data_IF_433541228885
#
_entry.id   IF_433541228885
#
_cell.length_a   1.000
_cell.length_b   1.000
_cell.length_c   1.000
_cell.angle_alpha   90.00
_cell.angle_beta   90.00
_cell.angle_gamma   90.00
#
_symmetry.space_group_name_H-M   'P 1'
#
loop_
_entity.id
_entity.type
_entity.pdbx_description
1 polymer ?
#
# COMPACT_ATOMS: atom_id res chain seq x y z
N UNK A 1 -68.68 50.00 39.39
CA UNK A 1 -69.32 48.63 39.47
C UNK A 1 -67.55 48.04 39.54
N UNK A 2 -66.82 47.88 40.28
CA UNK A 2 -65.76 47.26 39.84
C UNK A 2 -65.35 45.74 39.07
N UNK A 3 -64.39 46.17 38.64
CA UNK A 3 -63.59 44.98 38.17
C UNK A 3 -63.62 43.87 38.99
N UNK A 4 -63.60 42.32 38.83
CA UNK A 4 -63.09 41.43 39.03
C UNK A 4 -63.34 39.94 38.35
N UNK A 5 -62.51 40.36 36.95
CA UNK A 5 -61.97 39.23 36.34
C UNK A 5 -60.90 38.56 37.04
N UNK A 6 -61.25 37.15 37.47
CA UNK A 6 -60.89 36.41 38.64
C UNK A 6 -59.37 36.33 37.91
N UNK A 7 -58.20 36.16 39.17
CA UNK A 7 -56.86 36.15 38.81
C UNK A 7 -56.56 34.91 38.26
N UNK A 8 -57.66 34.01 38.29
CA UNK A 8 -57.10 32.68 37.65
C UNK A 8 -57.11 32.42 36.09
N UNK A 9 -58.40 33.32 35.29
CA UNK A 9 -58.36 33.39 34.04
C UNK A 9 -57.46 33.97 33.17
N UNK A 10 -56.98 34.61 34.08
CA UNK A 10 -55.54 35.55 33.72
C UNK A 10 -54.33 34.37 33.64
N UNK A 11 -53.93 33.65 34.52
CA UNK A 11 -53.11 32.80 35.14
C UNK A 11 -53.16 31.62 33.76
N UNK A 12 -54.31 31.33 34.19
CA UNK A 12 -54.44 29.78 32.42
C UNK A 12 -53.93 30.50 31.49
N UNK A 13 -54.96 31.85 30.83
CA UNK A 13 -54.22 32.12 29.79
C UNK A 13 -52.66 33.15 29.53
N UNK A 14 -52.10 32.66 30.54
CA UNK A 14 -50.60 32.67 30.51
C UNK A 14 -49.95 31.96 30.43
N UNK A 15 -50.35 30.63 30.98
CA UNK A 15 -49.67 29.41 31.33
C UNK A 15 -49.83 28.94 29.67
N UNK A 16 -51.23 28.98 29.12
CA UNK A 16 -52.17 28.42 27.72
C UNK A 16 -50.73 29.38 26.53
N UNK A 17 -50.40 30.39 26.70
CA UNK A 17 -49.43 31.04 26.19
C UNK A 17 -47.89 30.65 26.18
N UNK A 18 -47.82 30.35 27.15
CA UNK A 18 -46.27 30.00 27.74
C UNK A 18 -46.19 28.22 26.64
N UNK A 19 -47.34 27.78 27.29
CA UNK A 19 -47.36 26.56 26.44
C UNK A 19 -47.22 26.32 24.81
N UNK A 20 -48.02 27.37 24.59
CA UNK A 20 -47.95 27.56 23.16
C UNK A 20 -46.34 27.91 22.36
N UNK A 21 -46.16 29.07 22.89
CA UNK A 21 -44.59 29.30 23.05
C UNK A 21 -44.07 28.41 23.13
N UNK A 22 -43.60 27.52 24.25
CA UNK A 22 -42.84 26.07 23.89
C UNK A 22 -43.15 25.59 23.00
N UNK A 23 -44.23 24.79 22.78
CA UNK A 23 -44.67 24.24 21.49
C UNK A 23 -44.50 24.55 20.04
N UNK A 24 -44.15 26.07 19.67
CA UNK A 24 -44.08 26.97 18.54
C UNK A 24 -42.57 26.65 18.89
N UNK A 25 -41.80 26.88 19.89
CA UNK A 25 -40.27 26.86 20.01
C UNK A 25 -39.51 25.56 19.39
N UNK A 26 -40.13 24.52 20.08
CA UNK A 26 -39.91 23.25 19.40
C UNK A 26 -40.20 22.88 17.84
N UNK A 27 -41.03 23.47 17.46
CA UNK A 27 -41.13 23.29 15.97
C UNK A 27 -40.51 23.78 15.50
N UNK A 28 -39.37 24.65 15.43
CA UNK A 28 -38.37 25.53 15.04
C UNK A 28 -37.40 24.75 14.90
N UNK A 29 -36.91 23.80 16.28
CA UNK A 29 -35.96 23.52 16.68
C UNK A 29 -35.53 21.88 15.34
N UNK A 30 -34.35 22.13 15.21
CA UNK A 30 -33.59 20.79 14.60
C UNK A 30 -33.20 20.20 15.13
N UNK A 31 -32.93 18.93 15.42
CA UNK A 31 -32.64 17.86 15.95
C UNK A 31 -31.12 17.50 15.24
N UNK A 32 -30.38 17.29 15.65
CA UNK A 32 -28.96 16.60 14.90
C UNK A 32 -28.18 15.16 15.89
N UNK A 33 -27.77 14.37 15.02
CA UNK A 33 -26.94 13.46 15.74
C UNK A 33 -25.32 14.01 15.72
N UNK A 34 -24.61 14.37 16.60
CA UNK A 34 -23.62 14.74 16.49
C UNK A 34 -22.58 13.95 17.52
N UNK A 35 -21.36 13.43 16.42
CA UNK A 35 -20.32 12.50 17.00
C UNK A 35 -19.07 13.51 16.63
N UNK A 36 -17.84 12.44 17.60
CA UNK A 36 -16.43 13.14 17.01
C UNK A 36 -15.79 12.07 16.26
N UNK A 37 -14.87 12.31 15.59
CA UNK A 37 -14.17 11.74 14.52
C UNK A 37 -13.95 10.02 15.64
N UNK A 38 -14.12 9.07 14.17
CA UNK A 38 -13.73 7.90 14.92
C UNK A 38 -14.48 7.04 15.97
N UNK A 39 -15.73 8.12 17.12
CA UNK A 39 -16.21 7.46 17.64
C UNK A 39 -17.72 6.50 16.79
N UNK A 40 -17.85 5.61 17.41
CA UNK A 40 -19.54 4.94 17.25
C UNK A 40 -20.26 5.61 18.31
N UNK A 41 -20.23 6.78 19.53
CA UNK A 41 -20.75 7.44 20.30
C UNK A 41 -21.62 8.53 19.89
N UNK A 42 -22.68 8.85 20.05
CA UNK A 42 -23.89 10.07 19.17
C UNK A 42 -24.54 10.40 20.64
N UNK A 43 -24.32 11.89 20.58
CA UNK A 43 -25.53 12.64 21.48
C UNK A 43 -26.54 13.45 20.21
N UNK A 44 -27.61 13.49 20.41
CA UNK A 44 -28.89 13.99 19.94
C UNK A 44 -28.83 15.46 20.71
N UNK A 45 -28.90 17.07 19.43
CA UNK A 45 -28.58 18.23 19.94
C UNK A 45 -29.43 18.26 19.38
N UNK A 46 -30.42 19.13 19.85
CA UNK A 46 -31.68 19.86 19.26
C UNK A 46 -30.57 22.02 19.10
N UNK A 47 -31.33 22.66 17.80
CA UNK A 47 -30.85 23.67 17.72
C UNK A 47 -31.31 24.54 17.15
N UNK A 48 -31.72 25.45 16.89
CA UNK A 48 -32.62 26.47 16.63
C UNK A 48 -31.85 27.48 14.86
N UNK A 49 -30.15 27.28 14.85
CA UNK A 49 -28.87 27.69 14.30
C UNK A 49 -28.17 27.19 14.40
N UNK A 50 -26.71 27.51 13.54
CA UNK A 50 -25.51 27.17 13.44
C UNK A 50 -24.91 27.21 14.69
N UNK A 51 -24.63 28.32 14.90
CA UNK A 51 -24.47 29.07 16.28
C UNK A 51 -24.60 28.35 17.83
N UNK A 52 -26.00 27.45 17.88
CA UNK A 52 -26.43 27.52 18.63
C UNK A 52 -26.03 25.62 18.84
N UNK A 53 -25.95 24.98 17.64
CA UNK A 53 -25.69 23.99 17.34
C UNK A 53 -24.24 23.64 17.54
N UNK A 54 -23.21 24.46 17.45
CA UNK A 54 -22.40 24.23 17.71
C UNK A 54 -21.61 24.84 19.14
N UNK A 55 -21.73 25.89 19.93
CA UNK A 55 -22.05 26.28 21.26
C UNK A 55 -22.73 24.64 22.08
N UNK A 56 -23.73 24.30 22.03
CA UNK A 56 -24.24 22.91 22.87
C UNK A 56 -23.06 21.67 22.33
N UNK A 57 -22.33 21.30 20.67
CA UNK A 57 -21.96 20.48 20.89
C UNK A 57 -20.83 20.39 21.40
N UNK A 58 -20.16 22.26 21.14
CA UNK A 58 -18.40 22.34 22.28
C UNK A 58 -18.88 21.82 23.80
N UNK A 59 -19.70 22.21 23.96
CA UNK A 59 -19.92 21.84 25.82
C UNK A 59 -20.11 20.38 25.96
N UNK A 60 -21.05 19.54 24.89
CA UNK A 60 -21.06 18.19 24.87
C UNK A 60 -19.81 17.13 24.80
N UNK A 61 -18.53 17.90 24.05
CA UNK A 61 -17.58 17.41 23.80
C UNK A 61 -15.98 17.66 23.91
N UNK A 62 -16.21 18.80 24.87
CA UNK A 62 -15.34 19.55 25.76
C UNK A 62 -14.36 20.35 24.54
N UNK A 63 -15.16 21.05 23.70
CA UNK A 63 -14.49 22.12 22.96
C UNK A 63 -14.70 23.50 23.34
N UNK A 64 -13.86 24.50 23.06
CA UNK A 64 -13.56 25.66 22.84
C UNK A 64 -14.25 26.14 21.64
N UNK A 65 -15.19 26.92 21.48
CA UNK A 65 -16.31 27.31 20.36
C UNK A 65 -15.24 27.73 19.10
N UNK A 66 -14.55 28.60 19.92
CA UNK A 66 -13.86 29.48 18.67
C UNK A 66 -12.75 27.98 17.50
N UNK A 67 -12.50 27.23 18.50
CA UNK A 67 -12.11 26.30 17.66
C UNK A 67 -12.88 24.43 17.08
N UNK A 68 -14.10 25.17 16.79
CA UNK A 68 -14.59 24.20 16.59
C UNK A 68 -15.10 24.44 15.09
N UNK A 69 -15.85 23.47 14.15
CA UNK A 69 -16.71 23.37 13.32
C UNK A 69 -17.61 21.81 13.36
N UNK A 70 -18.85 22.19 12.62
CA UNK A 70 -19.31 20.67 11.99
C UNK A 70 -19.51 20.17 10.68
N UNK A 71 -18.93 19.27 10.05
CA UNK A 71 -19.62 18.80 9.27
C UNK A 71 -20.83 17.64 8.81
N UNK A 72 -21.44 17.11 7.69
CA UNK A 72 -21.95 15.88 7.70
C UNK A 72 -21.17 15.31 7.85
N UNK A 73 -21.93 13.75 7.89
CA UNK A 73 -21.14 12.40 8.26
C UNK A 73 -21.03 11.44 6.90
N UNK A 74 -22.04 12.16 6.27
CA UNK A 74 -21.79 11.28 5.01
C UNK A 74 -21.10 12.07 4.02
N UNK A 75 -20.66 13.01 3.59
CA UNK A 75 -20.19 13.63 2.51
C UNK A 75 -19.08 14.25 3.09
N UNK A 76 -18.76 14.49 3.88
CA UNK A 76 -18.26 16.03 4.71
C UNK A 76 -18.29 17.48 4.74
N UNK A 77 -19.24 17.61 4.07
CA UNK A 77 -20.08 19.02 3.97
C UNK A 77 -20.26 19.93 5.38
N UNK A 78 -19.05 20.96 5.38
CA UNK A 78 -18.98 21.63 6.34
C UNK A 78 -20.30 22.43 6.30
N UNK A 79 -21.07 22.77 7.42
CA UNK A 79 -22.41 23.25 7.76
C UNK A 79 -22.18 24.55 8.37
N UNK A 80 -22.64 25.12 7.27
CA UNK A 80 -22.55 26.97 7.31
C UNK A 80 -24.02 27.06 7.69
N UNK A 81 -24.39 28.45 8.26
CA UNK A 81 -26.02 29.43 8.78
C UNK A 81 -26.49 28.92 7.21
N UNK A 82 -26.00 29.06 6.36
CA UNK A 82 -26.70 29.29 4.97
C UNK A 82 -27.66 27.78 4.63
N UNK A 83 -26.50 26.57 4.50
CA UNK A 83 -27.06 25.14 4.37
C UNK A 83 -27.97 24.48 5.96
N UNK A 84 -27.35 25.16 7.12
CA UNK A 84 -28.12 24.49 8.38
C UNK A 84 -29.63 24.45 7.97
N UNK A 85 -30.22 25.41 7.68
CA UNK A 85 -31.94 25.47 6.99
C UNK A 85 -32.43 24.59 6.54
N UNK A 86 -31.31 23.91 5.60
CA UNK A 86 -32.08 22.75 4.49
C UNK A 86 -31.80 21.25 5.42
N UNK A 87 -31.03 20.90 6.71
CA UNK A 87 -30.46 20.14 7.07
C UNK A 87 -31.74 19.11 7.42
N UNK A 88 -32.28 18.14 7.08
CA UNK A 88 -33.01 17.02 7.51
C UNK A 88 -33.57 16.53 9.21
N UNK A 89 -34.56 16.42 9.53
CA UNK A 89 -34.34 16.45 11.34
C UNK A 89 -33.25 14.97 11.33
N UNK A 90 -32.87 14.55 12.66
CA UNK A 90 -31.58 13.50 12.85
C UNK A 90 -30.81 13.59 11.83
N UNK A 91 -30.31 14.52 10.91
CA UNK A 91 -29.07 14.42 10.38
C UNK A 91 -27.83 13.84 11.33
N UNK A 92 -26.76 13.03 10.63
CA UNK A 92 -25.73 12.58 11.62
C UNK A 92 -24.71 13.84 11.17
N UNK A 93 -23.82 14.08 12.16
CA UNK A 93 -23.13 15.56 11.99
C UNK A 93 -21.41 15.25 12.47
N UNK A 94 -20.71 15.80 12.51
CA UNK A 94 -19.47 15.23 13.00
C UNK A 94 -18.57 17.12 13.39
N UNK A 95 -18.26 16.87 14.93
CA UNK A 95 -17.61 18.05 15.37
C UNK A 95 -16.00 17.85 15.30
N UNK A 96 -15.57 18.97 14.68
CA UNK A 96 -14.28 18.94 14.58
C UNK A 96 -13.73 20.49 14.82
N UNK A 97 -12.44 19.74 15.45
CA UNK A 97 -11.23 21.25 15.78
C UNK A 97 -11.03 22.16 14.42
N UNK A 98 -10.71 23.31 14.49
CA UNK A 98 -10.55 23.95 13.19
C UNK A 98 -8.68 24.30 12.65
N UNK A 99 -7.75 24.12 13.59
CA UNK A 99 -6.83 23.89 13.48
C UNK A 99 -6.52 22.58 12.85
N UNK A 100 -7.63 21.89 12.97
CA UNK A 100 -8.00 20.66 11.96
C UNK A 100 -8.43 20.53 10.40
N UNK A 101 -8.36 21.42 10.39
CA UNK A 101 -8.77 21.63 8.64
C UNK A 101 -7.84 21.12 7.64
N UNK A 102 -8.68 19.48 7.38
CA UNK A 102 -7.38 18.61 7.17
C UNK A 102 -7.51 17.09 7.69
N UNK A 103 -7.97 17.41 8.58
CA UNK A 103 -8.64 16.08 9.68
C UNK A 103 -9.93 15.92 9.34
N UNK A 104 -10.56 17.16 8.88
CA UNK A 104 -11.97 16.00 8.22
C UNK A 104 -11.35 15.23 6.63
N UNK A 105 -10.53 16.06 5.72
CA UNK A 105 -9.74 15.28 4.67
C UNK A 105 -9.01 13.60 5.19
N UNK A 106 -8.67 13.90 6.21
CA UNK A 106 -7.67 12.84 6.84
C UNK A 106 -9.31 11.36 6.92
N UNK A 107 -9.88 11.96 8.51
CA UNK A 107 -10.85 11.48 8.49
C UNK A 107 -12.27 10.90 7.59
N UNK A 108 -12.30 11.47 6.18
CA UNK A 108 -13.16 10.96 5.31
C UNK A 108 -11.65 10.03 4.62
N UNK A 109 -10.60 9.72 4.30
CA UNK A 109 -9.65 9.39 3.89
C UNK A 109 -9.90 7.61 4.85
N UNK A 110 -9.38 8.02 6.19
CA UNK A 110 -9.32 6.77 7.25
C UNK A 110 -10.88 6.20 7.28
N UNK A 111 -12.46 6.79 7.03
CA UNK A 111 -13.64 6.39 6.76
C UNK A 111 -13.42 5.98 5.82
N UNK A 112 -13.01 6.02 4.21
CA UNK A 112 -13.17 5.46 3.21
C UNK A 112 -12.14 4.12 3.12
N UNK A 113 -10.73 4.06 3.84
CA UNK A 113 -10.27 2.77 4.06
C UNK A 113 -10.58 1.85 4.71
N UNK A 114 -11.00 2.16 5.93
CA UNK A 114 -11.96 1.48 6.63
C UNK A 114 -13.21 0.85 6.34
N UNK A 115 -13.83 1.39 5.72
CA UNK A 115 -14.76 0.66 4.59
C UNK A 115 -14.33 -0.51 3.17
N UNK A 116 -13.10 0.02 3.26
CA UNK A 116 -12.39 -1.26 2.32
C UNK A 116 -11.99 -2.73 3.34
N UNK A 117 -13.54 -3.41 3.19
CA UNK A 117 -13.46 -4.80 3.48
C UNK A 117 -13.99 -5.77 2.19
N UNK A 118 -13.24 -7.01 2.36
CA UNK A 118 -13.84 -7.62 1.53
C UNK A 118 -14.87 -7.98 1.19
N UNK A 119 -16.11 -7.70 1.81
CA UNK A 119 -17.52 -7.37 1.66
C UNK A 119 -17.95 -6.45 1.23
N UNK A 120 -17.31 -5.26 1.01
CA UNK A 120 -18.01 -4.48 0.63
C UNK A 120 -16.79 -3.37 -0.62
N UNK A 121 -15.43 -4.26 -1.02
CA UNK A 121 -15.15 -4.20 -2.21
C UNK A 121 -16.09 -3.87 -3.54
N UNK A 122 -16.85 -5.27 -3.73
CA UNK A 122 -17.67 -4.87 -5.29
C UNK A 122 -18.54 -3.56 -5.04
N UNK A 123 -19.49 -3.53 -3.85
CA UNK A 123 -20.59 -2.30 -4.18
C UNK A 123 -19.64 -1.21 -4.16
N UNK A 124 -18.21 -0.57 -3.47
CA UNK A 124 -17.09 0.10 -4.14
C UNK A 124 -16.69 0.49 -4.96
N UNK A 125 -16.69 -0.47 -5.86
CA UNK A 125 -16.37 -0.53 -6.81
C UNK A 125 -17.03 -0.53 -8.07
N UNK A 126 -18.40 -1.18 -7.76
CA UNK A 126 -19.65 -0.41 -8.40
C UNK A 126 -19.65 1.04 -8.71
N UNK A 127 -19.69 1.70 -7.08
CA UNK A 127 -20.44 2.77 -7.00
C UNK A 127 -18.84 4.09 -8.01
N UNK A 128 -17.86 3.37 -8.00
CA UNK A 128 -16.79 4.03 -8.07
C UNK A 128 -16.82 3.93 -9.97
N UNK A 129 -17.10 2.65 -10.46
CA UNK A 129 -17.42 2.40 -11.81
C UNK A 129 -18.59 3.68 -12.55
N UNK A 130 -19.76 3.67 -11.40
CA UNK A 130 -20.71 4.41 -11.82
C UNK A 130 -20.38 5.92 -11.97
N UNK A 131 -19.27 6.43 -11.12
CA UNK A 131 -18.92 7.91 -11.11
C UNK A 131 -17.73 8.04 -12.15
N UNK A 132 -17.27 7.04 -13.24
CA UNK A 132 -16.48 7.12 -14.08
C UNK A 132 -17.23 7.81 -15.48
N UNK A 133 -17.07 9.15 -15.85
CA UNK A 133 -17.45 9.66 -17.12
C UNK A 133 -16.56 10.15 -18.07
N UNK A 134 -17.43 10.11 -19.96
CA UNK A 134 -16.28 10.79 -20.53
C UNK A 134 -15.26 11.99 -20.12
N UNK A 135 -16.26 12.84 -19.86
CA UNK A 135 -15.82 14.54 -19.75
C UNK A 135 -14.93 14.58 -18.26
N UNK A 136 -15.20 13.76 -17.91
CA UNK A 136 -13.98 13.44 -16.14
C UNK A 136 -12.66 14.51 -16.40
N UNK A 137 -11.93 15.10 -15.78
CA UNK A 137 -10.35 15.24 -15.52
C UNK A 137 -9.56 14.40 -15.37
N UNK A 138 -8.39 14.23 -16.23
CA UNK A 138 -7.34 12.58 -16.55
C UNK A 138 -7.37 12.54 -14.59
N UNK A 139 -6.83 13.30 -14.00
CA UNK A 139 -6.14 13.36 -12.60
C UNK A 139 -7.34 12.36 -11.71
N UNK A 140 -8.75 13.19 -11.68
CA UNK A 140 -9.15 12.32 -11.30
C UNK A 140 -9.76 10.80 -11.99
N UNK A 141 -9.91 10.72 -13.19
CA UNK A 141 -10.27 9.41 -13.76
C UNK A 141 -9.09 8.48 -13.24
N UNK A 142 -7.58 8.84 -12.90
CA UNK A 142 -6.71 8.07 -12.95
C UNK A 142 -6.68 7.88 -11.84
N UNK A 143 -7.23 8.32 -10.87
CA UNK A 143 -7.22 8.04 -9.26
C UNK A 143 -8.19 7.06 -9.13
N UNK A 144 -9.44 7.57 -9.48
CA UNK A 144 -10.72 6.33 -9.77
C UNK A 144 -10.44 4.98 -9.98
N UNK A 145 -9.41 4.93 -11.07
CA UNK A 145 -9.00 3.85 -11.65
C UNK A 145 -8.74 3.30 -10.66
N UNK A 146 -7.26 3.61 -10.36
CA UNK A 146 -6.17 3.30 -9.44
C UNK A 146 -6.94 2.70 -7.93
N UNK A 147 -7.85 3.35 -7.35
CA UNK A 147 -8.73 2.66 -6.33
C UNK A 147 -9.39 1.24 -7.14
N UNK A 148 -10.26 1.43 -7.91
CA UNK A 148 -10.93 0.62 -8.72
C UNK A 148 -10.01 -0.85 -8.48
N UNK A 149 -8.93 -0.56 -10.03
CA UNK A 149 -7.73 -1.77 -9.63
C UNK A 149 -6.82 -2.31 -8.07
N UNK A 150 -7.00 -1.60 -7.33
CA UNK A 150 -6.46 -1.68 -5.67
C UNK A 150 -7.98 -2.63 -5.46
N UNK A 151 -8.95 -2.75 -5.75
CA UNK A 151 -10.41 -3.26 -5.33
C UNK A 151 -10.57 -4.65 -6.39
N UNK A 152 -10.08 -4.62 -7.79
CA UNK A 152 -10.83 -5.90 -8.51
C UNK A 152 -9.05 -6.73 -8.11
N UNK A 153 -8.89 -7.63 -7.04
CA UNK A 153 -8.24 -8.22 -6.45
C UNK A 153 -8.89 -9.56 -5.99
N UNK A 154 -7.88 -10.77 -6.06
CA UNK A 154 -8.05 -12.42 -5.99
C UNK A 154 -7.48 -12.82 -5.76
N UNK A 155 -6.77 -12.17 -4.51
CA UNK A 155 -5.31 -12.70 -3.84
C UNK A 155 -5.34 -14.14 -3.15
N UNK A 156 -6.48 -14.37 -2.82
CA UNK A 156 -6.49 -15.79 -2.15
C UNK A 156 -6.58 -17.11 -3.34
N UNK A 157 -7.50 -16.87 -4.13
CA UNK A 157 -7.21 -17.82 -5.86
C UNK A 157 -5.94 -17.99 -5.88
N UNK A 158 -5.25 -19.16 -5.85
CA UNK A 158 -4.49 -19.74 -6.67
C UNK A 158 -3.92 -20.62 -8.07
N UNK A 159 -5.33 -21.02 -8.14
CA UNK A 159 -5.68 -21.94 -9.28
C UNK A 159 -6.23 -21.34 -10.24
N UNK A 160 -5.43 -21.59 -11.89
CA UNK A 160 -6.31 -21.09 -13.02
C UNK A 160 -7.24 -21.11 -13.17
N UNK A 161 -8.22 -22.38 -12.63
CA UNK A 161 -9.52 -22.29 -12.47
C UNK A 161 -10.64 -22.04 -11.78
N UNK A 162 -9.87 -21.14 -10.75
CA UNK A 162 -10.21 -20.13 -9.53
C UNK A 162 -10.23 -18.56 -9.91
N UNK A 163 -9.73 -18.67 -10.82
CA UNK A 163 -8.86 -17.02 -11.03
C UNK A 163 -8.42 -16.85 -12.51
N UNK A 164 -9.27 -17.33 -13.73
CA UNK A 164 -8.49 -17.74 -15.25
C UNK A 164 -8.65 -16.11 -15.69
N UNK A 165 -8.61 -14.90 -15.42
CA UNK A 165 -8.20 -13.32 -15.79
C UNK A 165 -6.73 -13.18 -15.51
N UNK A 166 -6.43 -13.72 -14.53
CA UNK A 166 -5.12 -13.51 -13.44
C UNK A 166 -4.18 -13.96 -14.93
N UNK A 167 -4.76 -15.33 -15.36
CA UNK A 167 -3.87 -16.47 -16.19
C UNK A 167 -3.40 -15.92 -17.36
N UNK A 168 -4.46 -15.00 -18.07
CA UNK A 168 -4.32 -14.41 -19.36
C UNK A 168 -3.01 -13.83 -19.56
N UNK A 169 -2.73 -14.10 -21.58
CA UNK A 169 -1.08 -14.02 -21.90
C UNK A 169 -0.43 -14.87 -21.51
N UNK A 170 -0.67 -15.53 -19.90
CA UNK A 170 0.41 -16.83 -20.09
C UNK A 170 0.34 -18.05 -20.62
N UNK A 171 1.42 -18.82 -20.79
CA UNK A 171 1.24 -20.46 -21.49
C UNK A 171 0.86 -21.10 -20.11
N UNK A 172 -0.38 -21.92 -20.59
CA UNK A 172 -1.26 -22.71 -20.23
C UNK A 172 -0.33 -24.14 -19.74
N UNK A 173 1.06 -24.37 -19.76
CA UNK A 173 1.79 -24.89 -18.55
C UNK A 173 1.03 -24.56 -17.02
N UNK A 174 1.18 -23.34 -16.68
CA UNK A 174 1.23 -22.38 -15.66
C UNK A 174 -0.30 -22.89 -15.17
N UNK A 175 -0.28 -23.75 -14.17
CA UNK A 175 -1.77 -24.08 -13.25
C UNK A 175 -1.72 -23.42 -12.23
N UNK A 176 -1.02 -22.45 -11.33
CA UNK A 176 -0.98 -21.65 -10.26
C UNK A 176 -0.46 -20.55 -10.33
N UNK A 177 -0.35 -19.70 -9.42
CA UNK A 177 -0.07 -18.26 -9.54
C UNK A 177 1.07 -18.32 -8.57
N UNK A 178 1.52 -19.18 -8.17
CA UNK A 178 2.62 -19.64 -7.11
C UNK A 178 3.53 -20.39 -7.99
N UNK A 179 3.01 -21.08 -9.00
CA UNK A 179 4.17 -21.84 -9.88
C UNK A 179 4.62 -20.91 -11.00
N UNK A 180 4.20 -19.90 -11.51
CA UNK A 180 4.30 -19.01 -12.37
C UNK A 180 5.32 -17.70 -11.58
N UNK A 181 5.13 -17.49 -10.58
CA UNK A 181 5.41 -16.39 -9.66
C UNK A 181 7.11 -16.82 -9.34
N UNK A 182 7.00 -18.70 -9.23
CA UNK A 182 8.49 -19.48 -8.80
C UNK A 182 9.00 -19.27 -10.08
N UNK A 183 8.73 -19.80 -11.29
CA UNK A 183 9.36 -19.65 -12.42
C UNK A 183 9.95 -18.23 -13.03
N UNK A 184 8.78 -17.32 -12.61
CA UNK A 184 9.51 -15.69 -13.05
C UNK A 184 10.73 -15.47 -12.24
N UNK A 185 10.80 -15.73 -11.04
CA UNK A 185 11.92 -15.41 -10.42
C UNK A 185 13.40 -16.50 -10.72
N UNK A 186 12.94 -18.20 -11.06
CA UNK A 186 14.17 -18.75 -11.78
C UNK A 186 14.47 -18.29 -13.28
N UNK A 187 13.58 -17.63 -13.83
CA UNK A 187 14.02 -16.98 -15.40
C UNK A 187 14.83 -15.76 -14.76
N UNK A 188 14.77 -14.71 -13.85
CA UNK A 188 15.69 -13.45 -13.63
C UNK A 188 16.99 -14.24 -13.08
N UNK A 189 17.17 -15.03 -12.04
CA UNK A 189 18.23 -15.86 -12.12
C UNK A 189 19.03 -16.30 -13.24
N UNK A 190 18.35 -17.28 -13.69
CA UNK A 190 19.06 -17.62 -14.77
C UNK A 190 19.64 -16.42 -15.92
N UNK A 191 18.52 -15.52 -16.26
CA UNK A 191 19.38 -14.13 -16.79
C UNK A 191 20.64 -13.82 -16.35
N UNK A 192 20.87 -13.72 -15.10
CA UNK A 192 22.22 -13.22 -14.70
C UNK A 192 23.21 -14.41 -14.38
N UNK A 193 22.71 -15.65 -14.62
CA UNK A 193 23.42 -16.92 -14.97
C UNK A 193 24.49 -16.89 -16.46
N UNK A 194 23.22 -16.48 -17.47
CA UNK A 194 23.90 -16.52 -18.97
C UNK A 194 24.64 -15.01 -18.93
N UNK A 195 24.39 -13.99 -18.68
CA UNK A 195 25.20 -12.75 -18.41
C UNK A 195 26.31 -13.12 -17.79
N UNK A 196 26.60 -13.32 -16.65
CA UNK A 196 27.84 -14.32 -16.30
C UNK A 196 28.61 -15.46 -17.28
N UNK A 197 28.26 -16.18 -17.60
CA UNK A 197 28.47 -17.24 -19.01
C UNK A 197 29.16 -16.64 -20.24
N UNK A 198 28.10 -15.44 -20.67
CA UNK A 198 28.69 -14.20 -21.58
C UNK A 198 29.74 -13.79 -21.07
N UNK A 199 30.51 -13.26 -19.98
CA UNK A 199 31.42 -12.60 -19.75
C UNK A 199 32.92 -13.47 -20.13
N UNK A 200 32.80 -14.51 -20.15
CA UNK A 200 33.85 -15.44 -20.44
C UNK A 200 34.47 -14.65 -21.77
N UNK A 201 33.56 -14.82 -22.69
CA UNK A 201 34.24 -14.08 -24.29
C UNK A 201 35.34 -12.93 -24.06
N UNK A 202 35.79 -12.58 -22.39
CA UNK A 202 36.39 -11.66 -22.73
C UNK A 202 38.13 -11.80 -22.05
N UNK A 203 38.05 -13.28 -22.23
CA UNK A 203 39.25 -13.87 -21.08
C UNK A 203 40.23 -14.72 -22.49
N UNK A 204 41.61 -13.96 -21.96
CA UNK A 204 42.43 -15.20 -22.57
C UNK A 204 42.08 -16.78 -22.26
N UNK A 205 42.26 -17.69 -23.03
CA UNK A 205 42.30 -19.03 -22.95
C UNK A 205 42.29 -19.81 -21.93
N UNK A 206 43.20 -19.72 -21.37
CA UNK A 206 43.57 -20.05 -20.32
C UNK A 206 42.74 -19.56 -19.01
N UNK A 207 42.42 -18.31 -18.72
CA UNK A 207 41.59 -17.73 -18.01
C UNK A 207 40.23 -18.54 -18.13
N UNK A 208 39.62 -18.35 -19.63
CA UNK A 208 38.42 -18.41 -19.82
C UNK A 208 37.97 -19.92 -19.38
N UNK A 209 39.18 -21.22 -19.67
CA UNK A 209 38.40 -22.21 -19.20
C UNK A 209 38.53 -22.02 -17.68
N UNK A 210 39.12 -21.74 -16.97
CA UNK A 210 39.21 -21.57 -15.27
C UNK A 210 38.00 -21.50 -14.88
N UNK A 211 37.47 -19.87 -15.50
CA UNK A 211 36.34 -19.35 -15.82
C UNK A 211 34.87 -20.02 -15.66
N UNK A 212 34.77 -20.78 -16.84
CA UNK A 212 33.89 -21.87 -16.75
C UNK A 212 33.78 -22.87 -16.10
N UNK A 213 34.50 -23.26 -15.65
CA UNK A 213 34.69 -24.43 -14.81
C UNK A 213 33.93 -23.59 -13.57
N UNK A 214 34.58 -22.20 -13.32
CA UNK A 214 33.71 -21.86 -11.86
C UNK A 214 32.59 -22.03 -11.96
N UNK A 215 31.97 -21.10 -13.18
CA UNK A 215 30.71 -20.99 -13.28
C UNK A 215 29.86 -22.18 -13.25
N UNK A 216 30.57 -23.28 -13.41
CA UNK A 216 29.70 -24.66 -13.82
C UNK A 216 29.83 -25.00 -12.37
N UNK A 217 30.51 -24.84 -11.53
CA UNK A 217 30.14 -25.29 -9.94
C UNK A 217 29.04 -24.19 -9.25
N UNK A 218 29.04 -22.95 -9.59
CA UNK A 218 27.47 -22.31 -9.25
C UNK A 218 26.63 -22.94 -9.78
N UNK A 219 26.54 -23.08 -11.11
CA UNK A 219 25.37 -23.49 -11.95
C UNK A 219 24.59 -24.34 -11.49
N UNK A 220 25.92 -25.90 -10.75
CA UNK A 220 25.71 -27.07 -10.12
C UNK A 220 24.53 -26.55 -9.02
N UNK A 221 25.11 -25.59 -7.98
CA UNK A 221 24.75 -24.72 -6.48
C UNK A 221 22.90 -24.52 -7.27
N UNK A 222 22.78 -23.50 -8.11
CA UNK A 222 21.59 -22.80 -8.96
C UNK A 222 19.98 -24.37 -9.29
N UNK A 223 21.29 -25.05 -9.41
CA UNK A 223 20.51 -26.03 -10.08
C UNK A 223 19.48 -27.07 -8.69
N UNK A 224 20.42 -27.05 -8.04
CA UNK A 224 20.17 -27.70 -6.62
C UNK A 224 18.60 -26.82 -5.88
N UNK A 225 19.15 -25.38 -5.60
CA UNK A 225 17.99 -24.76 -5.11
C UNK A 225 16.63 -23.65 -6.24
N UNK A 226 17.27 -24.69 -7.67
CA UNK A 226 16.12 -24.43 -8.62
C UNK A 226 16.21 -23.24 -8.92
N UNK A 227 17.35 -22.80 -9.22
CA UNK A 227 18.00 -21.09 -9.83
C UNK A 227 16.98 -20.05 -8.55
N UNK A 228 16.98 -20.15 -7.31
CA UNK A 228 15.88 -19.01 -6.32
C UNK A 228 14.90 -19.61 -6.83
N UNK A 229 13.91 -19.91 -7.30
CA UNK A 229 12.97 -19.48 -7.92
C UNK A 229 11.59 -19.27 -6.46
N UNK A 230 12.04 -19.86 -5.01
CA UNK A 230 11.30 -19.49 -3.65
C UNK A 230 11.06 -18.77 -3.59
N UNK A 231 12.04 -17.83 -3.74
CA UNK A 231 11.64 -16.38 -3.51
C UNK A 231 10.68 -15.23 -3.68
N UNK A 232 10.01 -16.09 -5.21
CA UNK A 232 8.59 -15.16 -5.16
C UNK A 232 7.55 -15.81 -4.97
N UNK A 233 7.64 -16.98 -4.64
CA UNK A 233 6.78 -18.13 -4.05
C UNK A 233 6.58 -17.77 -2.76
N UNK A 234 5.19 -17.85 -2.44
CA UNK A 234 4.46 -17.46 -1.55
C UNK A 234 3.99 -18.66 -0.31
N UNK A 235 3.84 -19.86 -0.96
CA UNK A 235 3.86 -21.01 -0.90
C UNK A 235 5.07 -21.92 0.24
N UNK A 236 5.83 -21.42 -0.25
CA UNK A 236 7.30 -21.48 0.53
C UNK A 236 7.55 -20.89 1.81
N UNK A 237 8.72 -21.74 2.34
CA UNK A 237 8.84 -21.07 3.51
C UNK A 237 9.08 -19.65 3.80
N UNK A 238 8.65 -18.90 5.19
CA UNK A 238 8.78 -17.71 5.19
C UNK A 238 10.15 -16.89 5.66
N UNK A 239 11.24 -17.99 5.98
CA UNK A 239 12.58 -17.59 5.42
C UNK A 239 13.33 -17.47 3.95
N UNK A 240 12.51 -18.35 3.47
CA UNK A 240 12.96 -18.51 2.26
C UNK A 240 12.48 -17.70 0.94
N UNK A 241 10.89 -16.92 1.40
CA UNK A 241 10.25 -16.16 0.40
C UNK A 241 10.56 -14.58 0.53
N UNK A 242 10.28 -14.03 -0.42
CA UNK A 242 10.85 -12.41 -0.20
C UNK A 242 8.99 -11.29 -0.18
N UNK A 243 8.16 -12.41 -0.13
CA UNK A 243 6.85 -11.67 0.54
C UNK A 243 6.14 -12.52 1.26
N UNK A 244 5.14 -12.11 2.34
CA UNK A 244 4.54 -12.50 3.49
C UNK A 244 3.59 -14.11 3.04
N UNK A 245 2.53 -14.18 3.45
CA UNK A 245 1.44 -15.27 3.33
C UNK A 245 0.32 -15.36 1.61
N UNK A 246 0.33 -14.16 2.11
CA UNK A 246 -0.47 -13.43 1.05
C UNK A 246 0.09 -13.09 -0.11
N UNK A 247 1.55 -13.26 -0.41
CA UNK A 247 2.34 -12.86 -1.16
C UNK A 247 2.26 -10.90 -1.73
N UNK A 248 2.62 -10.32 -0.23
CA UNK A 248 2.98 -8.91 -0.54
C UNK A 248 4.23 -8.89 -0.66
N UNK A 249 4.96 -8.00 -1.25
CA UNK A 249 6.23 -7.47 -1.55
C UNK A 249 6.10 -6.61 -1.35
N UNK A 250 7.40 -6.09 -0.44
CA UNK A 250 8.05 -4.88 -0.27
C UNK A 250 9.25 -4.29 -0.55
N UNK A 251 9.20 -3.16 -1.03
CA UNK A 251 10.79 -2.45 -1.58
C UNK A 251 11.42 -2.02 -0.43
N UNK A 252 12.65 -3.23 -0.97
CA UNK A 252 13.83 -3.28 0.32
C UNK A 252 14.60 -1.52 0.20
N UNK A 253 14.43 -0.56 -0.65
CA UNK A 253 14.90 0.37 -0.88
C UNK A 253 16.49 0.00 -1.68
N UNK A 254 16.68 1.49 -2.06
CA UNK A 254 17.74 1.33 -3.24
C UNK A 254 19.07 0.76 -2.51
N UNK A 255 20.01 0.79 -3.39
CA UNK A 255 21.26 -0.25 -2.73
C UNK A 255 21.86 0.18 -1.35
N UNK A 256 22.48 1.36 -1.47
CA UNK A 256 22.65 3.10 -0.24
C UNK A 256 21.57 2.91 0.46
N UNK A 257 20.51 2.61 0.48
CA UNK A 257 19.22 2.59 1.84
C UNK A 257 18.94 1.02 2.74
N UNK A 258 18.64 1.62 4.03
CA UNK A 258 17.81 0.18 4.76
C UNK A 258 16.93 -0.37 4.32
N UNK A 259 16.19 0.98 4.16
CA UNK A 259 14.99 0.81 3.66
C UNK A 259 14.01 1.57 3.08
N UNK A 260 13.06 1.27 1.99
CA UNK A 260 12.24 2.19 1.36
C UNK A 260 11.75 3.11 2.31
N UNK A 261 11.98 4.46 1.40
CA UNK A 261 11.54 5.84 2.16
C UNK A 261 9.53 5.95 1.60
N UNK A 262 9.33 5.76 0.52
CA UNK A 262 8.31 5.99 -0.20
C UNK A 262 7.41 4.71 0.13
N UNK A 263 7.88 3.81 1.32
CA UNK A 263 7.04 2.31 1.73
C UNK A 263 6.35 1.32 0.09
N UNK A 264 7.13 1.09 -0.81
CA UNK A 264 6.36 0.82 -1.71
C UNK A 264 5.98 -1.10 -1.91
N UNK A 265 4.80 -1.47 -2.07
CA UNK A 265 4.49 -2.49 -2.10
C UNK A 265 3.70 -2.71 -2.95
N UNK A 266 3.62 -4.37 -3.21
CA UNK A 266 2.93 -4.63 -4.58
C UNK A 266 2.39 -6.31 -4.07
N UNK A 267 1.34 -6.67 -4.31
CA UNK A 267 1.03 -8.10 -4.86
C UNK A 267 0.62 -8.54 -6.06
N UNK A 268 1.53 -9.05 -6.47
CA UNK A 268 1.32 -9.61 -7.99
C UNK A 268 0.52 -10.81 -8.18
N UNK A 269 0.08 -11.45 -6.84
CA UNK A 269 -1.13 -12.38 -6.57
C UNK A 269 -2.33 -11.99 -6.63
N UNK A 270 -2.59 -10.67 -6.72
CA UNK A 270 -4.05 -9.92 -6.76
C UNK A 270 -4.45 -9.85 -7.33
N UNK A 271 -4.07 -9.48 -8.84
CA UNK A 271 -4.69 -9.54 -10.37
C UNK A 271 -3.72 -9.37 -11.57
N UNK A 272 -4.08 -9.54 -12.53
CA UNK A 272 -2.93 -9.74 -14.11
C UNK A 272 -2.12 -8.49 -14.09
N UNK A 273 -2.77 -7.16 -13.76
CA UNK A 273 -2.38 -6.00 -13.68
C UNK A 273 -0.82 -5.66 -12.94
N UNK A 274 -1.03 -6.16 -11.49
CA UNK A 274 -0.19 -6.05 -10.35
C UNK A 274 1.12 -7.27 -10.97
N UNK A 275 0.49 -8.35 -11.62
CA UNK A 275 1.59 -9.27 -12.02
C UNK A 275 2.35 -8.47 -13.08
N UNK A 276 1.84 -7.87 -13.99
CA UNK A 276 2.35 -7.52 -15.08
C UNK A 276 3.92 -6.44 -14.46
N UNK A 277 3.29 -5.49 -13.52
CA UNK A 277 3.73 -4.40 -13.54
C UNK A 277 5.28 -5.02 -11.88
N UNK A 278 5.10 -5.63 -11.59
CA UNK A 278 5.86 -6.88 -11.28
C UNK A 278 7.38 -7.49 -11.93
N UNK A 279 7.36 -6.90 -13.23
CA UNK A 279 8.27 -7.26 -14.18
C UNK A 279 8.53 -5.72 -14.12
N UNK A 280 8.33 -4.74 -13.53
CA UNK A 280 9.08 -3.73 -13.93
C UNK A 280 10.00 -2.94 -12.47
N UNK A 281 9.87 -4.59 -11.44
CA UNK A 281 10.31 -4.57 -10.18
C UNK A 281 11.59 -5.05 -10.08
N UNK A 282 12.76 -4.70 -9.77
CA UNK A 282 14.24 -5.35 -9.83
C UNK A 282 14.29 -6.23 -9.33
N UNK A 283 15.46 -7.37 -8.91
CA UNK A 283 16.21 -8.21 -7.82
C UNK A 283 17.53 -7.17 -8.47
N UNK A 284 18.37 -5.94 -8.00
CA UNK A 284 19.20 -4.83 -8.05
C UNK A 284 20.88 -5.90 -6.75
N UNK A 285 21.85 -5.65 -7.80
CA UNK A 285 22.90 -5.92 -7.21
C UNK A 285 23.67 -5.04 -6.32
N UNK A 286 23.74 -4.69 -5.06
CA UNK A 286 24.35 -4.16 -3.98
C UNK A 286 25.74 -3.95 -4.93
N UNK A 287 26.66 -4.90 -4.83
CA UNK A 287 27.54 -4.76 -5.62
C UNK A 287 27.48 -4.91 -6.70
N UNK A 288 27.95 -4.20 -7.58
CA UNK A 288 27.35 -4.34 -9.64
C UNK A 288 27.99 -5.89 -9.90
N UNK A 289 27.31 -6.13 -10.33
CA UNK A 289 27.64 -7.20 -10.96
C UNK A 289 28.40 -7.36 -12.07
N UNK A 290 28.45 -6.59 -13.04
CA UNK A 290 29.01 -6.33 -14.54
C UNK A 290 30.00 -5.32 -14.13
N UNK A 291 29.96 -4.50 -13.26
CA UNK A 291 31.04 -3.30 -12.97
C UNK A 291 32.28 -3.78 -12.11
N UNK A 292 31.79 -4.55 -10.84
CA UNK A 292 32.64 -4.97 -10.18
C UNK A 292 32.84 -6.43 -9.60
N UNK A 293 31.70 -7.17 -9.93
CA UNK A 293 31.96 -8.78 -9.29
C UNK A 293 32.53 -9.49 -10.09
N UNK A 294 32.82 -9.51 -11.69
CA UNK A 294 32.59 -10.26 -12.86
C UNK A 294 34.40 -9.88 -12.99
N UNK A 295 34.49 -8.59 -13.23
CA UNK A 295 36.24 -8.05 -13.12
C UNK A 295 36.80 -8.86 -12.14
N UNK A 296 36.44 -8.59 -11.03
CA UNK A 296 37.21 -9.17 -10.14
C UNK A 296 37.03 -10.43 -9.78
N UNK A 297 36.18 -11.13 -10.04
CA UNK A 297 36.58 -12.80 -10.34
C UNK A 297 37.33 -13.03 -11.75
N UNK A 298 37.71 -12.39 -12.51
CA UNK A 298 38.22 -12.50 -13.85
C UNK A 298 39.49 -12.12 -13.10
N UNK A 299 39.79 -11.43 -12.57
CA UNK A 299 41.35 -10.79 -12.07
C UNK A 299 41.37 -12.31 -11.09
N UNK A 300 41.19 -12.14 -10.05
CA UNK A 300 41.18 -13.11 -9.12
C UNK A 300 41.40 -14.38 -9.75
N UNK A 301 40.85 -15.35 -10.76
CA UNK A 301 41.25 -16.30 -11.16
C UNK A 301 42.38 -16.05 -12.26
N UNK A 302 42.75 -15.03 -13.18
CA UNK A 302 43.94 -14.77 -13.75
C UNK A 302 45.25 -14.77 -12.64
N UNK A 303 45.29 -14.43 -11.64
CA UNK A 303 46.36 -14.37 -10.46
C UNK A 303 46.55 -15.65 -9.87
N UNK A 304 45.34 -16.27 -9.56
CA UNK A 304 45.57 -18.02 -9.39
C UNK A 304 46.30 -18.93 -9.32
N UNK A 305 47.58 -18.63 -8.87
CA UNK A 305 48.76 -19.54 -9.33
C UNK A 305 48.97 -20.83 -8.22
N UNK A 306 48.38 -20.61 -7.43
CA UNK A 306 48.19 -21.82 -6.28
C UNK A 306 47.44 -22.15 -4.98
N UNK A 307 46.67 -21.02 -5.56
CA UNK A 307 45.51 -20.89 -4.41
C UNK A 307 43.83 -21.27 -4.77
N UNK A 308 42.85 -21.95 -4.08
CA UNK A 308 41.50 -22.04 -4.86
C UNK A 308 40.95 -21.47 -4.60
N UNK A 309 39.77 -20.66 -5.46
CA UNK A 309 38.85 -19.79 -5.89
C UNK A 309 37.95 -19.85 -4.82
N UNK A 310 37.61 -19.01 -4.26
CA UNK A 310 36.46 -19.35 -3.69
C UNK A 310 35.07 -19.08 -4.00
N UNK A 311 34.82 -19.93 -4.97
CA UNK A 311 33.36 -20.04 -5.85
C UNK A 311 32.22 -19.79 -4.85
N UNK A 312 31.88 -19.58 -4.05
CA UNK A 312 30.88 -19.62 -3.23
C UNK A 312 30.61 -18.10 -2.27
N UNK A 313 31.88 -17.48 -2.15
CA UNK A 313 31.55 -16.40 -2.05
C UNK A 313 31.13 -15.44 -3.70
N UNK A 314 31.48 -15.80 -4.55
CA UNK A 314 31.10 -15.55 -5.77
C UNK A 314 29.58 -15.72 -6.16
N UNK A 315 29.15 -16.89 -5.79
CA UNK A 315 28.10 -17.54 -6.02
C UNK A 315 27.46 -16.53 -5.28
N UNK A 316 27.49 -16.08 -3.66
CA UNK A 316 26.27 -15.06 -2.64
C UNK A 316 26.35 -13.70 -3.52
N UNK A 317 27.62 -13.67 -3.96
CA UNK A 317 26.96 -11.98 -4.86
C UNK A 317 26.24 -12.32 -6.17
N UNK A 318 26.63 -13.22 -6.72
CA UNK A 318 26.09 -12.84 -8.19
C UNK A 318 24.26 -13.21 -7.90
N UNK A 319 24.36 -14.04 -6.90
CA UNK A 319 22.71 -15.06 -7.13
C UNK A 319 21.52 -14.92 -5.64
N UNK A 320 22.50 -14.54 -4.51
CA UNK A 320 21.42 -14.88 -3.36
C UNK A 320 21.12 -13.36 -3.18
N UNK A 321 20.44 -13.30 -1.82
CA UNK A 321 19.70 -11.81 -1.06
C UNK A 321 20.85 -11.63 -0.41
N UNK A 322 22.19 -12.28 -0.28
CA UNK A 322 23.20 -11.40 0.63
C UNK A 322 23.63 -10.14 -0.46
N UNK A 323 23.39 -10.13 -1.82
CA UNK A 323 23.65 -8.74 -2.63
C UNK A 323 22.65 -8.57 -3.65
N UNK A 324 21.27 -9.59 -3.77
CA UNK A 324 20.52 -8.81 -4.33
C UNK A 324 19.21 -7.80 -3.54
N UNK A 325 18.87 -7.08 -3.74
CA UNK A 325 17.88 -6.50 -3.35
C UNK A 325 16.68 -6.38 -4.31
N UNK A 326 15.48 -6.82 -3.85
CA UNK A 326 13.87 -6.66 -3.97
C UNK A 326 13.48 -5.15 -4.23
N UNK A 327 13.22 -4.21 -4.91
CA UNK A 327 13.51 -2.67 -5.47
C UNK A 327 12.21 -2.76 -6.46
N UNK A 328 11.36 -1.42 -6.08
CA UNK A 328 10.72 -0.63 -7.18
C UNK A 328 11.52 -0.17 -8.46
N UNK A 329 10.92 0.07 -9.67
CA UNK A 329 11.61 0.63 -10.53
C UNK A 329 12.20 2.12 -9.93
N UNK A 330 11.43 3.14 -9.27
CA UNK A 330 11.71 4.49 -8.81
C UNK A 330 13.05 3.94 -8.07
N UNK A 331 13.47 3.32 -7.39
CA UNK A 331 14.27 2.96 -6.25
C UNK A 331 15.33 1.99 -6.70
N UNK A 332 15.19 1.85 -7.74
CA UNK A 332 16.47 1.22 -8.64
C UNK A 332 17.29 1.91 -9.41
N UNK A 333 18.10 3.06 -8.84
CA UNK A 333 19.26 3.95 -8.76
C UNK A 333 19.99 3.14 -10.02
N UNK A 334 20.11 3.44 -11.13
CA UNK A 334 21.11 3.37 -12.43
C UNK A 334 22.48 3.69 -12.21
N UNK A 335 23.07 4.47 -11.29
CA UNK A 335 24.59 5.30 -10.83
C UNK A 335 25.32 3.99 -10.87
N UNK A 336 26.34 4.62 -10.46
CA UNK A 336 27.35 3.48 -10.25
C UNK A 336 27.66 3.52 -8.48
N UNK A 337 27.57 2.22 -8.14
CA UNK A 337 26.95 1.83 -6.37
C UNK A 337 28.28 2.22 -5.68
N UNK A 338 29.40 2.24 -6.46
CA UNK A 338 31.19 2.22 -5.57
C UNK A 338 31.04 1.71 -4.61
N UNK A 339 30.37 -0.12 -4.62
CA UNK A 339 30.38 -1.00 -3.76
C UNK A 339 31.94 -1.92 -4.22
N UNK A 340 32.65 -1.95 -3.41
CA UNK A 340 33.84 -3.54 -3.26
C UNK A 340 34.01 -4.47 -3.37
N UNK A 341 34.07 -5.48 -3.72
CA UNK A 341 34.06 -7.37 -3.43
C UNK A 341 35.33 -7.30 -2.26
N UNK A 342 34.76 -7.76 -1.36
CA UNK A 342 35.74 -8.37 -0.01
C UNK A 342 36.87 -9.29 -0.54
N UNK A 343 38.38 -8.44 -0.98
CA UNK A 343 39.42 -9.44 -1.56
C UNK A 343 39.75 -10.23 -0.89
N UNK A 344 39.51 -10.28 0.58
CA UNK A 344 39.84 -11.56 1.75
C UNK A 344 38.80 -12.91 1.32
N UNK A 345 37.82 -12.70 0.76
CA UNK A 345 37.01 -13.77 0.72
C UNK A 345 37.31 -14.08 -0.90
N UNK A 346 37.89 -13.78 -1.72
CA UNK A 346 38.30 -14.60 -2.83
C UNK A 346 38.63 -15.82 -3.22
N UNK A 347 39.88 -16.41 -2.05
CA UNK A 347 40.47 -17.32 -2.46
C UNK A 347 39.88 -18.29 -0.79
N UNK A 348 39.88 -19.57 -0.89
CA UNK A 348 39.43 -20.47 -0.15
C UNK A 348 40.72 -20.45 1.27
N UNK A 349 40.04 -20.48 2.52
CA UNK A 349 41.84 -20.39 3.42
C UNK A 349 42.09 -21.98 3.59
N UNK A 350 43.55 -21.77 3.62
CA UNK A 350 44.22 -23.16 3.41
C UNK A 350 43.68 -23.71 5.08
N UNK A 351 43.58 -25.06 5.08
CA UNK A 351 42.84 -26.20 6.01
C UNK A 351 44.74 -25.64 6.26
N UNK A 352 44.64 -25.38 8.39
CA UNK A 352 45.88 -25.66 8.72
C UNK A 352 45.98 -26.98 9.22
#
# INVERSE_FOLDING_TARGET
MGQNISCWEQRTEECNRAERRGAELLRDMKTCKVRSPGSSKRYGIAAQNLQQLLEKSCRKFEFEPVDAYICAAEDGTIIEEANFADLKQNTELVIMRKESQGVGVTFHLEQLLDQMDENNNNKLMEAMRGMLTDDMAPKRRKLLQGFIQSLDENIEADECVKDGKWFEGLDERFKSKSQYMKHNCSCRIRGYLTEVKKYASKMDTKTHQQFINTVKEMENMLREVKFNGHYFNRRENQKERLCDDKGWFQCQGAFDMDSCSSKHSINPYANKESRIVFSTWNLDHRIEKKRTILPALASAIKKCKTREINFKYFYSLLFTLDNLKLVQIACHKKTNHKLSCDRSKFYRKRKR
#
